data_IF_539378224718
#
_entry.id   IF_539378224718
#
_cell.length_a   1.000
_cell.length_b   1.000
_cell.length_c   1.000
_cell.angle_alpha   90.00
_cell.angle_beta   90.00
_cell.angle_gamma   90.00
#
_symmetry.space_group_name_H-M   'P 1'
#
loop_
_entity.id
_entity.type
_entity.pdbx_description
1 polymer ?
#
# COMPACT_ATOMS: atom_id res chain seq x y z
N UNK A 1 17.22 18.30 -9.55
CA UNK A 1 16.73 18.20 -8.06
C UNK A 1 14.78 18.26 -8.41
N UNK A 2 14.48 17.00 -7.33
CA UNK A 2 13.11 16.42 -7.15
C UNK A 2 13.33 15.71 -6.01
N UNK A 3 12.80 16.39 -4.96
CA UNK A 3 13.23 15.84 -3.72
C UNK A 3 12.20 15.15 -2.95
N UNK A 4 12.72 13.46 -3.71
CA UNK A 4 12.37 12.22 -3.07
C UNK A 4 13.25 11.48 -3.70
N UNK A 5 14.24 11.28 -2.84
CA UNK A 5 15.20 10.12 -2.18
C UNK A 5 14.60 10.07 -1.34
N UNK A 6 13.65 9.50 -1.40
CA UNK A 6 12.73 8.83 0.04
C UNK A 6 13.36 7.34 0.34
N UNK A 7 14.56 6.98 1.18
CA UNK A 7 14.81 5.77 1.23
C UNK A 7 13.99 4.98 2.47
N UNK A 8 12.39 5.03 2.48
CA UNK A 8 11.45 4.52 3.04
C UNK A 8 10.36 4.58 2.41
N UNK A 9 9.39 4.05 2.80
CA UNK A 9 7.83 3.47 2.85
C UNK A 9 7.15 4.56 3.15
N UNK A 10 6.74 5.16 1.56
CA UNK A 10 6.27 5.68 0.97
C UNK A 10 4.61 5.38 0.20
N UNK A 11 3.92 6.27 1.40
CA UNK A 11 2.05 6.38 1.11
C UNK A 11 1.49 6.02 -0.47
N UNK A 12 2.71 7.62 -0.78
CA UNK A 12 2.06 7.98 -2.31
C UNK A 12 2.25 6.38 -3.00
N UNK A 13 4.08 5.84 -3.09
CA UNK A 13 3.87 4.90 -3.81
C UNK A 13 3.01 3.55 -3.49
N UNK A 14 2.91 3.32 -2.58
CA UNK A 14 1.81 2.25 -2.24
C UNK A 14 0.53 2.80 -2.98
N UNK A 15 0.15 3.85 -3.01
CA UNK A 15 -0.91 4.86 -2.88
C UNK A 15 -1.53 4.62 -4.69
N UNK A 16 -0.06 4.85 -5.50
CA UNK A 16 0.01 4.84 -6.96
C UNK A 16 -0.62 3.09 -7.66
N UNK A 17 0.72 2.59 -6.76
CA UNK A 17 -0.05 1.09 -7.16
C UNK A 17 -1.14 0.36 -7.03
N UNK A 18 -1.85 0.82 -6.14
CA UNK A 18 -3.26 0.28 -6.10
C UNK A 18 -3.86 0.61 -7.01
N UNK A 19 -3.68 2.41 -7.17
CA UNK A 19 -4.55 3.33 -8.15
C UNK A 19 -4.82 2.57 -9.62
N UNK A 20 -3.49 1.55 -10.24
CA UNK A 20 -3.72 1.09 -10.92
C UNK A 20 -4.33 -0.21 -11.21
N UNK A 21 -4.89 -0.62 -9.66
CA UNK A 21 -5.26 -1.84 -9.76
C UNK A 21 -6.80 -1.93 -8.91
N UNK A 22 -7.37 -0.75 -9.27
CA UNK A 22 -8.65 -0.37 -8.31
C UNK A 22 -8.93 -0.53 -6.78
N UNK A 23 -7.39 0.29 -6.12
CA UNK A 23 -7.15 0.30 -5.17
C UNK A 23 -6.88 -1.29 -4.46
N UNK A 24 -6.66 -2.31 -5.14
CA UNK A 24 -5.39 -3.54 -4.88
C UNK A 24 -4.51 -3.46 -5.17
N UNK A 25 -3.45 -3.86 -4.14
CA UNK A 25 -1.91 -4.42 -4.50
C UNK A 25 -1.72 -5.82 -3.82
N UNK A 26 -0.28 -6.25 -4.09
CA UNK A 26 -0.39 -7.50 -3.09
C UNK A 26 1.19 -7.47 -2.59
N UNK A 27 0.93 -7.99 -1.78
CA UNK A 27 2.53 -7.97 -0.51
C UNK A 27 3.95 -7.53 -0.87
N UNK A 28 4.33 -8.52 -2.65
CA UNK A 28 5.22 -8.13 -3.20
C UNK A 28 5.52 -6.72 -3.89
N UNK A 29 4.43 -5.51 -4.15
CA UNK A 29 4.10 -4.75 -4.80
C UNK A 29 4.07 -3.76 -3.45
N UNK A 30 3.59 -3.84 -2.53
CA UNK A 30 3.71 -3.26 -0.95
C UNK A 30 5.46 -3.06 -0.54
N UNK A 31 5.83 -4.09 -0.53
CA UNK A 31 7.63 -4.42 -0.42
C UNK A 31 8.28 -3.24 -1.62
N UNK A 32 7.94 -3.35 -2.96
CA UNK A 32 8.59 -1.90 -3.87
C UNK A 32 7.98 -1.12 -3.55
N UNK A 33 7.40 -0.89 -2.85
CA UNK A 33 6.89 0.52 -2.16
C UNK A 33 7.30 0.56 -0.61
N UNK A 34 8.54 -0.22 -0.36
CA UNK A 34 9.27 -0.05 0.90
C UNK A 34 8.64 -0.50 2.13
N UNK A 35 7.13 -1.44 2.32
CA UNK A 35 6.25 -1.90 3.15
C UNK A 35 6.70 -3.03 3.83
N UNK A 36 7.09 -3.31 5.25
CA UNK A 36 7.43 -4.55 5.19
C UNK A 36 6.06 -4.92 5.75
N UNK A 37 5.73 -6.65 6.23
CA UNK A 37 4.68 -7.02 6.41
C UNK A 37 4.15 -6.97 8.23
N UNK A 38 5.34 -6.53 8.98
CA UNK A 38 4.48 -5.75 10.56
C UNK A 38 3.55 -4.81 9.88
N UNK A 39 4.55 -3.79 9.04
CA UNK A 39 4.27 -2.36 8.83
C UNK A 39 2.41 -2.80 8.05
N UNK A 40 2.57 -3.14 7.20
CA UNK A 40 1.17 -3.99 6.93
C UNK A 40 0.44 -3.80 7.65
N UNK A 41 0.69 -5.03 8.65
CA UNK A 41 -0.37 -5.22 9.65
C UNK A 41 -0.75 -4.50 10.65
N UNK A 42 0.49 -3.53 11.12
CA UNK A 42 -0.25 -2.17 11.79
C UNK A 42 -1.27 -1.19 10.60
N UNK A 43 -0.68 -1.07 9.80
CA UNK A 43 -2.10 0.26 8.63
C UNK A 43 -3.46 -0.95 8.48
N UNK A 44 -3.21 -2.38 8.60
CA UNK A 44 -4.42 -3.55 8.77
C UNK A 44 -5.41 -3.15 9.97
N UNK A 45 -4.53 -3.32 11.14
CA UNK A 45 -5.38 -2.79 12.12
C UNK A 45 -6.05 -1.25 12.56
N UNK A 46 -4.73 -0.32 11.94
CA UNK A 46 -5.10 1.15 11.93
C UNK A 46 -6.73 1.51 11.08
N UNK A 47 -6.73 0.48 9.96
CA UNK A 47 -8.25 0.65 8.94
C UNK A 47 -8.07 1.00 7.62
N UNK A 48 -6.30 1.78 7.67
CA UNK A 48 -5.75 1.85 6.49
C UNK A 48 -6.25 1.05 5.06
N UNK A 49 -5.85 0.00 5.18
CA UNK A 49 -5.49 -1.32 4.37
C UNK A 49 -6.59 -2.37 4.92
N UNK A 50 -7.16 -2.85 3.97
CA UNK A 50 -7.89 -4.08 4.42
C UNK A 50 -7.47 -5.73 3.59
N UNK A 51 -6.94 -6.71 4.49
CA UNK A 51 -6.54 -7.75 3.53
C UNK A 51 -7.81 -8.97 3.27
N UNK A 52 -7.57 -8.50 1.79
CA UNK A 52 -9.06 -9.17 1.20
C UNK A 52 -8.65 -10.52 1.43
N UNK A 53 -7.81 -10.95 0.76
CA UNK A 53 -7.30 -12.58 1.01
C UNK A 53 -5.70 -12.89 0.96
N UNK A 54 -4.64 -13.73 1.46
CA UNK A 54 -3.64 -13.89 1.98
C UNK A 54 -2.80 -13.52 0.62
N UNK A 55 -1.69 -12.67 0.82
CA UNK A 55 -1.23 -11.67 0.24
C UNK A 55 -1.79 -10.41 -0.57
N UNK A 56 -3.14 -9.87 -0.67
CA UNK A 56 -3.75 -9.27 -1.47
C UNK A 56 -4.62 -7.89 -0.48
N UNK A 57 -4.10 -7.18 -0.68
CA UNK A 57 -4.74 -6.23 0.18
C UNK A 57 -5.30 -4.91 -0.47
N UNK A 58 -6.30 -4.50 -0.32
CA UNK A 58 -6.93 -3.37 -0.33
C UNK A 58 -7.09 -1.87 0.66
N UNK A 59 -6.48 -0.87 -0.51
CA UNK A 59 -7.11 0.97 0.86
C UNK A 59 -8.59 1.22 0.64
N UNK A 60 -8.56 1.01 2.10
CA UNK A 60 -9.84 1.07 2.72
C UNK A 60 -10.98 2.59 1.92
N UNK A 61 -10.09 3.69 2.01
CA UNK A 61 -10.45 5.07 1.24
C UNK A 61 -10.17 5.39 0.11
N UNK A 62 -9.81 4.19 -0.86
CA UNK A 62 -9.87 4.30 -2.23
C UNK A 62 -11.38 4.55 -3.00
N UNK A 63 -11.66 5.31 -3.73
CA UNK A 63 -13.01 6.06 -4.09
C UNK A 63 -13.49 4.30 -4.85
N UNK A 64 -13.97 3.88 -4.33
CA UNK A 64 -14.93 3.11 -5.54
C UNK A 64 -15.10 3.84 -7.21
N UNK A 65 -14.94 4.02 -7.62
CA UNK A 65 -15.61 4.21 -8.88
C UNK A 65 -16.60 4.38 -9.99
#
# INVERSE_FOLDING_TARGET
MRADDATGPTWQALYDIAAAQEGLFTTQQAAVAGYSLPLLAHHQKTGRVARIRRGIYRLVHFPSG
#
